data_IF_978535109751
#
_entry.id   IF_978535109751
#
_cell.length_a   1.000
_cell.length_b   1.000
_cell.length_c   1.000
_cell.angle_alpha   90.00
_cell.angle_beta   90.00
_cell.angle_gamma   90.00
#
_symmetry.space_group_name_H-M   'P 1'
#
loop_
_entity.id
_entity.type
_entity.pdbx_description
1 polymer ?
#
# COMPACT_ATOMS: atom_id res chain seq x y z
N UNK A 1 -5.18 4.51 -19.00
CA UNK A 1 -4.48 4.06 -17.60
C UNK A 1 -4.88 5.04 -16.62
N UNK A 2 -5.47 5.02 -15.71
CA UNK A 2 -4.98 5.72 -14.11
C UNK A 2 -3.88 5.48 -13.12
N UNK A 3 -3.69 6.44 -12.66
CA UNK A 3 -2.28 6.88 -11.99
C UNK A 3 -2.21 6.14 -10.73
N UNK A 4 -3.35 5.83 -10.41
CA UNK A 4 -3.94 4.82 -8.66
C UNK A 4 -3.23 3.36 -9.14
N UNK A 5 -3.65 3.04 -10.57
CA UNK A 5 -3.05 1.92 -11.07
C UNK A 5 -1.39 1.54 -11.07
N UNK A 6 -0.82 2.96 -11.57
CA UNK A 6 0.50 2.83 -11.98
C UNK A 6 1.36 2.79 -10.10
N UNK A 7 0.52 3.51 -9.08
CA UNK A 7 1.02 3.84 -8.00
C UNK A 7 0.89 2.06 -7.46
N UNK A 8 -0.17 1.24 -7.16
CA UNK A 8 -0.26 0.15 -7.30
C UNK A 8 0.97 -0.72 -7.88
N UNK A 9 0.98 -0.56 -9.20
CA UNK A 9 1.98 -1.56 -10.24
C UNK A 9 3.40 -1.33 -9.23
N UNK A 10 3.77 0.21 -8.94
CA UNK A 10 5.42 0.04 -8.40
C UNK A 10 5.27 -0.34 -7.17
N UNK A 11 4.36 0.01 -6.12
CA UNK A 11 4.32 -0.60 -4.74
C UNK A 11 4.67 -1.55 -4.61
N UNK A 12 3.76 -2.17 -5.58
CA UNK A 12 4.04 -3.93 -5.41
C UNK A 12 4.69 -4.88 -6.11
N UNK A 13 5.39 -3.63 -6.99
CA UNK A 13 6.38 -4.47 -7.98
C UNK A 13 6.12 -5.04 -9.47
N UNK A 14 4.52 -4.73 -9.63
CA UNK A 14 4.24 -5.90 -10.54
C UNK A 14 4.61 -5.54 -12.38
N UNK A 15 5.36 -5.21 -12.18
CA UNK A 15 6.49 -5.27 -13.94
C UNK A 15 8.01 -5.97 -13.55
N UNK A 16 7.85 -6.15 -15.03
CA UNK A 16 9.29 -6.70 -15.42
C UNK A 16 10.77 -5.90 -14.83
N UNK A 17 10.91 -6.41 -13.84
CA UNK A 17 12.13 -5.78 -12.74
C UNK A 17 13.79 -6.36 -13.31
N UNK A 18 13.71 -7.09 -14.52
CA UNK A 18 14.84 -7.60 -15.23
C UNK A 18 15.44 -6.57 -16.02
N UNK A 19 16.77 -6.52 -15.62
CA UNK A 19 17.03 -5.78 -16.26
C UNK A 19 16.69 -3.72 -16.62
N UNK A 20 15.98 -3.36 -15.80
CA UNK A 20 15.36 -2.16 -15.38
C UNK A 20 16.80 -1.02 -15.07
N UNK A 21 16.27 -0.39 -16.44
CA UNK A 21 16.96 0.60 -16.83
C UNK A 21 16.12 2.37 -16.64
N UNK A 22 17.01 3.61 -16.84
CA UNK A 22 16.38 4.84 -16.85
C UNK A 22 16.48 4.85 -18.07
N UNK A 23 15.41 6.44 -18.80
CA UNK A 23 15.53 6.75 -20.20
C UNK A 23 16.85 7.06 -20.81
N UNK A 24 17.64 7.17 -19.96
CA UNK A 24 18.90 7.27 -20.13
C UNK A 24 19.81 6.19 -20.55
N UNK A 25 19.24 5.08 -20.26
CA UNK A 25 20.11 3.96 -19.99
C UNK A 25 20.86 3.49 -18.81
N UNK A 26 20.99 4.11 -17.89
CA UNK A 26 21.52 3.95 -16.92
C UNK A 26 20.52 2.82 -15.98
N UNK A 27 21.55 1.25 -15.14
CA UNK A 27 21.14 0.26 -14.85
C UNK A 27 20.30 1.07 -13.41
N UNK A 28 19.06 0.21 -13.07
CA UNK A 28 18.12 0.89 -12.08
C UNK A 28 18.10 -0.51 -11.32
N UNK A 29 18.72 -0.51 -9.81
CA UNK A 29 18.29 -1.48 -8.78
C UNK A 29 17.13 -0.82 -8.13
N UNK A 30 15.91 -1.82 -7.63
CA UNK A 30 14.89 -1.41 -6.54
C UNK A 30 15.19 -1.98 -5.48
N UNK A 31 16.24 -0.86 -4.30
CA UNK A 31 15.98 -1.80 -2.91
C UNK A 31 15.00 -1.66 -2.10
N UNK A 32 14.26 0.00 -2.16
CA UNK A 32 12.94 0.53 -1.66
C UNK A 32 11.66 0.88 -2.44
N UNK A 33 10.60 0.68 -2.79
CA UNK A 33 9.63 1.70 -3.54
C UNK A 33 9.51 3.05 -2.60
N UNK A 34 10.13 2.61 -1.72
CA UNK A 34 9.40 4.16 -0.68
C UNK A 34 7.79 3.44 0.10
N UNK A 35 7.60 4.83 0.93
CA UNK A 35 6.43 4.59 1.85
C UNK A 35 5.26 5.36 1.17
N UNK A 36 4.19 5.07 0.90
CA UNK A 36 3.11 5.81 0.08
C UNK A 36 2.94 7.34 0.67
N UNK A 37 2.63 8.21 0.57
CA UNK A 37 2.77 9.27 0.95
C UNK A 37 1.21 9.71 0.70
N UNK A 38 -0.15 10.16 1.73
CA UNK A 38 -1.07 10.39 1.83
C UNK A 38 -1.61 11.81 1.52
N UNK A 39 -0.32 12.55 2.19
CA UNK A 39 -0.50 13.76 2.53
C UNK A 39 0.39 14.67 1.08
N UNK A 40 0.63 16.09 1.56
CA UNK A 40 1.32 16.71 0.22
C UNK A 40 2.37 16.56 0.08
N UNK A 41 2.96 16.42 -1.12
CA UNK A 41 4.17 16.47 -1.72
C UNK A 41 4.06 14.97 -2.70
N UNK A 42 5.32 14.38 -3.15
CA UNK A 42 5.58 13.16 -3.67
C UNK A 42 4.62 12.34 -3.52
N UNK A 43 4.34 11.06 -4.72
CA UNK A 43 3.70 9.98 -3.85
C UNK A 43 4.40 8.56 -3.09
N UNK A 44 5.28 8.44 -3.62
CA UNK A 44 6.63 7.69 -2.32
C UNK A 44 7.51 8.26 -1.72
N UNK A 45 7.46 8.41 -0.32
CA UNK A 45 8.27 8.76 0.56
C UNK A 45 9.39 7.92 0.90
N UNK A 46 11.01 8.30 0.69
CA UNK A 46 12.05 7.29 1.77
C UNK A 46 12.28 5.97 0.45
N UNK A 47 12.04 6.59 -0.78
CA UNK A 47 12.56 4.99 -1.67
C UNK A 47 14.22 4.96 -1.60
N UNK A 48 14.58 4.56 -1.83
CA UNK A 48 16.26 3.88 -2.20
C UNK A 48 16.72 3.13 -3.32
N UNK A 49 16.95 3.50 -4.03
CA UNK A 49 17.23 2.94 -5.50
C UNK A 49 18.82 3.45 -5.43
N UNK A 50 19.64 1.90 -6.41
CA UNK A 50 20.73 2.49 -7.00
C UNK A 50 20.87 2.67 -8.76
N UNK A 51 21.68 3.82 -9.12
CA UNK A 51 20.75 4.31 -10.25
C UNK A 51 22.56 4.14 -10.69
N UNK A 52 22.74 3.39 -11.44
CA UNK A 52 24.09 3.48 -12.41
C UNK A 52 25.22 2.72 -11.30
N UNK A 53 25.82 3.50 -10.76
CA UNK A 53 26.78 2.91 -9.18
C UNK A 53 26.47 3.63 -7.86
N UNK A 54 25.23 4.65 -8.15
CA UNK A 54 24.98 5.62 -7.21
C UNK A 54 24.40 4.65 -6.15
N UNK A 55 24.11 4.54 -5.19
CA UNK A 55 22.82 4.58 -4.06
C UNK A 55 22.07 6.17 -3.80
N UNK A 56 20.81 6.09 -4.28
CA UNK A 56 20.10 7.28 -4.01
C UNK A 56 18.91 7.16 -2.68
N UNK A 57 18.76 8.34 -2.03
CA UNK A 57 17.67 7.90 -1.10
C UNK A 57 16.56 9.40 -0.70
N UNK A 58 15.44 9.08 -1.34
CA UNK A 58 14.81 10.14 -1.08
C UNK A 58 13.36 9.82 -1.89
N UNK A 59 12.63 10.14 -2.95
CA UNK A 59 11.04 10.60 -2.83
C UNK A 59 11.14 9.73 -4.56
N UNK A 60 9.75 9.12 -4.76
CA UNK A 60 9.38 8.61 -6.33
C UNK A 60 8.27 9.41 -6.59
N UNK A 61 7.95 9.67 -7.33
CA UNK A 61 7.03 10.67 -7.90
C UNK A 61 6.69 9.55 -9.37
N UNK A 62 5.05 9.67 -9.36
CA UNK A 62 4.49 8.89 -10.63
C UNK A 62 3.63 9.50 -11.32
N UNK A 63 3.88 9.23 -12.58
CA UNK A 63 2.58 9.95 -13.43
C UNK A 63 2.04 8.99 -14.79
N UNK A 64 1.03 9.14 -15.55
CA UNK A 64 1.21 8.44 -16.64
C UNK A 64 1.87 9.23 -17.56
N UNK A 65 2.39 10.55 -17.85
CA UNK A 65 3.04 11.51 -18.75
C UNK A 65 4.07 12.33 -17.93
N UNK A 66 5.15 11.54 -18.18
CA UNK A 66 6.22 12.78 -17.73
C UNK A 66 6.38 14.36 -17.74
N UNK A 67 5.57 14.78 -18.68
CA UNK A 67 5.20 15.94 -19.20
C UNK A 67 3.41 16.73 -17.92
N UNK A 68 3.50 15.44 -17.26
CA UNK A 68 2.62 15.95 -16.20
C UNK A 68 3.07 16.85 -14.80
N UNK A 69 4.60 16.58 -14.66
CA UNK A 69 5.18 17.32 -13.68
C UNK A 69 5.33 18.87 -13.78
N UNK A 70 5.17 19.40 -15.37
CA UNK A 70 5.13 21.28 -15.23
C UNK A 70 3.27 21.26 -15.25
N UNK A 71 2.57 20.24 -15.86
CA UNK A 71 1.19 20.84 -15.71
C UNK A 71 0.59 20.95 -14.30
N UNK A 72 1.42 20.22 -13.59
CA UNK A 72 1.34 20.50 -11.72
C UNK A 72 2.46 21.09 -11.22
N UNK A 73 2.94 21.87 -11.81
CA UNK A 73 4.01 22.78 -11.61
C UNK A 73 4.87 22.32 -10.26
N UNK A 74 5.35 21.22 -10.32
CA UNK A 74 6.32 20.58 -9.60
C UNK A 74 7.86 20.87 -9.60
N UNK A 75 7.91 21.10 -10.45
CA UNK A 75 9.46 22.11 -11.10
C UNK A 75 9.45 23.23 -9.91
N UNK A 76 8.55 23.95 -9.44
CA UNK A 76 8.89 25.16 -8.80
C UNK A 76 8.42 24.32 -7.37
N UNK A 77 7.91 23.50 -6.95
CA UNK A 77 7.32 23.66 -5.78
C UNK A 77 8.70 22.72 -4.55
N UNK A 78 9.23 23.11 -3.63
CA UNK A 78 10.49 22.82 -3.18
C UNK A 78 9.97 20.99 -2.58
N UNK A 79 9.17 20.98 -2.08
CA UNK A 79 8.28 19.25 -1.94
C UNK A 79 9.21 18.39 -2.35
N UNK A 80 9.21 18.36 -4.20
CA UNK A 80 9.73 17.55 -4.97
C UNK A 80 11.31 17.93 -5.42
N UNK A 81 11.68 18.89 -4.50
CA UNK A 81 13.21 18.64 -5.06
C UNK A 81 14.02 17.75 -4.13
N UNK A 82 13.48 16.85 -3.38
CA UNK A 82 14.02 15.54 -3.28
C UNK A 82 13.63 14.40 -4.07
N UNK A 83 12.84 14.67 -4.90
CA UNK A 83 12.27 13.25 -5.88
C UNK A 83 13.85 12.85 -6.89
N UNK A 84 14.03 11.68 -6.49
CA UNK A 84 15.30 10.85 -6.81
C UNK A 84 14.97 9.52 -8.26
N UNK A 85 13.86 9.71 -8.45
CA UNK A 85 13.33 8.59 -9.38
C UNK A 85 11.86 9.38 -9.79
N UNK A 86 11.39 9.43 -11.41
CA UNK A 86 10.43 10.12 -11.84
C UNK A 86 9.45 8.06 -12.77
N UNK A 87 8.77 8.06 -12.31
CA UNK A 87 7.76 6.37 -13.24
C UNK A 87 7.29 6.74 -13.22
N UNK A 88 6.77 6.50 -14.75
CA UNK A 88 6.12 7.06 -15.64
C UNK A 88 5.10 6.10 -16.43
N UNK A 89 4.16 6.12 -16.94
CA UNK A 89 3.68 4.63 -18.05
C UNK A 89 4.71 4.78 -19.56
N UNK A 90 4.79 6.76 -19.74
CA UNK A 90 5.67 7.09 -20.89
C UNK A 90 6.78 8.68 -20.56
N UNK A 91 8.10 8.39 -20.72
CA UNK A 91 8.26 9.87 -21.08
C UNK A 91 8.02 10.25 -22.23
N UNK A 92 6.93 11.62 -22.27
CA UNK A 92 6.83 11.87 -23.36
C UNK A 92 7.65 13.30 -23.72
N UNK A 93 8.32 13.70 -22.23
CA UNK A 93 9.53 14.85 -22.53
C UNK A 93 10.68 14.56 -21.30
N UNK A 94 11.65 14.70 -21.15
CA UNK A 94 12.59 15.04 -20.11
C UNK A 94 12.61 15.96 -19.39
N UNK A 95 12.11 15.97 -17.78
CA UNK A 95 11.31 16.73 -16.76
C UNK A 95 13.08 17.15 -16.13
N UNK A 96 13.00 18.07 -15.19
CA UNK A 96 14.23 18.91 -14.16
C UNK A 96 13.39 18.92 -13.15
N UNK A 97 14.15 19.16 -12.05
CA UNK A 97 14.11 20.06 -11.05
C UNK A 97 14.46 21.73 -10.87
N UNK A 98 13.76 22.18 -10.03
CA UNK A 98 14.08 23.62 -9.91
C UNK A 98 15.58 23.75 -10.11
N UNK A 99 16.77 23.32 -9.83
CA UNK A 99 17.70 22.94 -10.06
C UNK A 99 18.43 22.74 -11.14
N UNK A 100 17.82 22.63 -12.16
CA UNK A 100 18.17 22.47 -13.49
C UNK A 100 18.78 20.84 -13.91
N UNK A 101 18.42 20.19 -12.53
CA UNK A 101 19.06 18.83 -12.53
C UNK A 101 17.96 17.60 -13.11
N UNK A 102 18.56 17.26 -14.21
CA UNK A 102 17.41 16.18 -14.74
C UNK A 102 16.79 14.84 -14.05
N UNK A 103 15.80 14.85 -13.70
CA UNK A 103 15.35 13.59 -12.74
C UNK A 103 14.98 11.99 -13.53
N UNK A 104 16.04 11.16 -13.00
CA UNK A 104 16.01 9.74 -13.52
C UNK A 104 15.13 9.30 -13.54
N UNK A 105 14.50 8.97 -14.78
CA UNK A 105 13.11 8.58 -15.33
C UNK A 105 12.95 7.00 -15.87
N UNK A 106 12.29 6.39 -15.50
CA UNK A 106 11.83 5.17 -16.10
C UNK A 106 10.61 4.87 -16.53
N UNK A 107 10.08 3.87 -17.79
CA UNK A 107 9.57 3.73 -18.27
C UNK A 107 8.37 2.28 -17.73
N UNK A 108 7.19 2.37 -17.28
CA UNK A 108 6.83 1.24 -17.37
C UNK A 108 5.84 0.29 -18.99
N UNK A 109 5.21 1.51 -19.60
CA UNK A 109 4.59 0.62 -20.93
C UNK A 109 4.61 -0.44 -21.20
N UNK A 110 5.87 -0.49 -21.03
CA UNK A 110 6.47 -2.49 -21.87
C UNK A 110 7.35 -3.10 -21.09
N UNK A 111 6.56 -2.97 -19.98
CA UNK A 111 7.10 -3.66 -18.94
C UNK A 111 6.18 -4.26 -17.98
N UNK A 112 4.96 -3.72 -17.74
CA UNK A 112 3.20 -4.59 -17.67
C UNK A 112 2.57 -5.82 -18.17
N UNK A 113 2.63 -6.34 -17.80
CA UNK A 113 1.88 -7.44 -18.21
C UNK A 113 0.04 -6.87 -18.46
N UNK A 114 -0.28 -7.23 -19.90
CA UNK A 114 -1.19 -6.81 -20.52
C UNK A 114 -2.68 -7.11 -19.86
N UNK A 115 -2.40 -8.77 -19.75
CA UNK A 115 -3.11 -9.43 -18.55
C UNK A 115 -3.55 -9.13 -17.40
N UNK A 116 -2.74 -8.03 -16.66
CA UNK A 116 -2.74 -7.22 -15.24
C UNK A 116 -3.35 -6.02 -15.46
N UNK A 117 -3.47 -5.11 -16.73
CA UNK A 117 -4.59 -4.07 -16.81
C UNK A 117 -5.88 -4.17 -17.08
N UNK A 118 -6.15 -5.66 -17.81
CA UNK A 118 -7.20 -5.60 -18.34
C UNK A 118 -8.03 -6.62 -17.21
N UNK A 119 -7.39 -7.21 -15.81
CA UNK A 119 -7.78 -7.76 -14.90
C UNK A 119 -8.19 -6.69 -14.03
N UNK A 120 -7.61 -5.35 -14.14
CA UNK A 120 -7.79 -3.96 -13.09
C UNK A 120 -9.13 -3.48 -13.74
N UNK A 121 -9.02 -3.31 -14.80
CA UNK A 121 -9.89 -2.86 -15.78
C UNK A 121 -11.31 -3.59 -15.80
N UNK A 122 -11.73 -4.56 -15.48
CA UNK A 122 -12.59 -5.48 -15.46
C UNK A 122 -13.32 -5.69 -14.23
N UNK A 123 -12.15 -6.03 -12.39
CA UNK A 123 -12.43 -5.57 -11.48
C UNK A 123 -13.49 -4.03 -11.30
N UNK A 124 -12.53 -3.13 -11.32
CA UNK A 124 -12.95 -1.58 -11.77
C UNK A 124 -14.29 -0.74 -12.46
N UNK A 125 -14.45 -1.67 -12.98
CA UNK A 125 -15.56 -1.44 -14.11
C UNK A 125 -16.82 -2.50 -13.70
N UNK A 126 -16.82 -3.45 -12.93
CA UNK A 126 -17.76 -4.81 -12.54
C UNK A 126 -18.45 -3.70 -11.65
N UNK A 127 -19.65 -3.95 -11.95
CA UNK A 127 -20.96 -3.39 -11.10
C UNK A 127 -21.64 -4.33 -9.85
N UNK A 128 -20.75 -5.57 -9.99
CA UNK A 128 -21.16 -6.82 -9.11
C UNK A 128 -20.74 -5.59 -7.51
N UNK A 129 -21.90 -6.26 -6.50
CA UNK A 129 -21.35 -5.75 -4.66
C UNK A 129 -19.76 -6.10 -4.33
N UNK A 130 -19.32 -6.99 -5.00
CA UNK A 130 -17.77 -7.58 -4.26
C UNK A 130 -17.39 -7.66 -6.02
N UNK A 131 -16.36 -6.85 -6.35
CA UNK A 131 -15.88 -6.71 -8.14
C UNK A 131 -15.45 -7.97 -8.46
N UNK A 132 -14.98 -8.76 -7.79
CA UNK A 132 -14.12 -10.61 -7.61
C UNK A 132 -15.14 -11.06 -7.56
N UNK A 133 -16.48 -11.42 -6.83
CA UNK A 133 -17.63 -12.16 -6.66
C UNK A 133 -17.60 -13.37 -7.52
N UNK A 134 -17.53 -13.21 -8.83
CA UNK A 134 -18.02 -14.07 -9.64
C UNK A 134 -17.15 -14.76 -10.13
N UNK A 135 -15.47 -14.68 -9.75
CA UNK A 135 -14.70 -15.42 -9.51
C UNK A 135 -14.63 -16.47 -8.22
N UNK A 136 -15.71 -16.52 -7.15
CA UNK A 136 -15.82 -17.03 -6.41
C UNK A 136 -16.31 -18.64 -7.17
N UNK A 137 -16.93 -18.56 -7.49
CA UNK A 137 -17.70 -19.72 -7.98
C UNK A 137 -16.64 -20.34 -8.92
N UNK A 138 -15.42 -19.86 -9.18
CA UNK A 138 -14.15 -20.75 -9.38
C UNK A 138 -13.36 -21.91 -9.02
N UNK A 139 -13.96 -21.60 -7.52
CA UNK A 139 -13.44 -22.52 -5.97
C UNK A 139 -14.14 -23.34 -5.71
N UNK A 140 -13.63 -24.64 -5.93
CA UNK A 140 -14.79 -25.49 -5.44
C UNK A 140 -15.38 -25.27 -4.05
N UNK A 141 -16.46 -26.22 -4.04
CA UNK A 141 -17.58 -25.72 -2.60
C UNK A 141 -16.67 -26.38 -1.46
N UNK A 142 -15.75 -27.24 -1.63
CA UNK A 142 -15.30 -27.44 -0.35
C UNK A 142 -13.85 -27.42 -0.23
N UNK A 143 -13.25 -26.14 -1.05
CA UNK A 143 -12.28 -25.40 -0.50
C UNK A 143 -12.49 -24.59 0.06
N UNK A 144 -13.93 -23.80 -0.10
CA UNK A 144 -14.51 -22.83 0.29
C UNK A 144 -15.33 -22.90 1.93
N UNK A 145 -15.74 -23.91 1.96
CA UNK A 145 -16.72 -24.48 3.00
C UNK A 145 -15.20 -24.84 4.06
N UNK A 146 -14.09 -25.76 3.46
CA UNK A 146 -13.04 -25.46 4.25
C UNK A 146 -11.97 -24.27 4.80
N UNK A 147 -12.30 -23.60 4.06
CA UNK A 147 -11.41 -22.34 4.49
C UNK A 147 -12.00 -21.01 5.41
N UNK A 148 -13.76 -21.20 5.16
CA UNK A 148 -14.47 -20.92 6.26
C UNK A 148 -14.46 -21.70 7.88
N UNK A 149 -14.55 -23.05 8.04
CA UNK A 149 -14.11 -23.19 9.19
C UNK A 149 -12.94 -23.03 9.62
N UNK A 150 -11.66 -23.25 9.03
CA UNK A 150 -10.72 -22.29 9.64
C UNK A 150 -10.44 -21.27 10.16
N UNK A 151 -11.38 -20.18 9.40
CA UNK A 151 -10.96 -18.64 9.49
C UNK A 151 -12.03 -18.82 10.71
N UNK A 152 -12.97 -19.58 10.82
CA UNK A 152 -13.97 -19.55 12.25
C UNK A 152 -12.94 -19.89 12.92
N UNK A 153 -12.21 -20.90 13.18
CA UNK A 153 -11.60 -21.50 14.45
C UNK A 153 -10.62 -20.50 14.63
N UNK A 154 -9.96 -19.94 13.79
CA UNK A 154 -8.81 -18.98 14.28
C UNK A 154 -9.00 -17.91 14.74
N UNK A 155 -10.86 -17.71 14.30
CA UNK A 155 -10.90 -15.75 14.87
C UNK A 155 -11.50 -16.68 16.07
N UNK A 156 -12.18 -17.71 16.74
CA UNK A 156 -12.47 -18.08 17.43
C UNK A 156 -11.12 -18.58 18.53
N UNK A 157 -10.14 -18.60 18.26
CA UNK A 157 -8.82 -19.11 19.19
C UNK A 157 -8.38 -17.49 19.66
N UNK A 158 -8.40 -16.57 18.29
CA UNK A 158 -7.95 -15.00 18.77
C UNK A 158 -8.65 -14.61 19.57
N UNK A 159 -9.79 -14.60 19.84
CA UNK A 159 -10.65 -14.03 20.76
C UNK A 159 -10.61 -14.22 21.89
N UNK A 160 -10.29 -15.83 22.15
CA UNK A 160 -10.81 -16.44 23.40
C UNK A 160 -9.14 -16.00 24.12
N UNK A 161 -8.22 -15.86 22.98
CA UNK A 161 -6.61 -15.88 23.47
C UNK A 161 -6.71 -14.22 24.55
N UNK A 162 -7.37 -13.44 23.27
CA UNK A 162 -7.67 -12.08 23.72
C UNK A 162 -7.93 -11.72 25.32
N UNK A 163 -9.45 -12.56 25.70
CA UNK A 163 -10.21 -12.70 26.79
C UNK A 163 -9.28 -13.77 28.34
N UNK A 164 -8.70 -14.38 27.82
CA UNK A 164 -7.67 -14.96 29.02
C UNK A 164 -6.75 -13.95 29.27
N UNK A 165 -5.86 -13.20 28.30
CA UNK A 165 -5.19 -12.45 28.34
C UNK A 165 -5.36 -11.29 29.77
N UNK A 166 -6.97 -10.89 28.99
CA UNK A 166 -7.32 -10.08 30.08
C UNK A 166 -7.80 -10.43 31.44
N UNK A 167 -8.53 -11.82 31.54
CA UNK A 167 -8.72 -12.53 32.85
C UNK A 167 -7.26 -12.69 33.74
N UNK A 168 -6.52 -12.93 33.22
CA UNK A 168 -4.97 -12.86 33.75
C UNK A 168 -4.60 -11.36 34.20
N UNK A 169 -4.70 -10.86 33.89
CA UNK A 169 -4.33 -9.29 33.87
C UNK A 169 -5.57 -8.45 35.28
N UNK A 170 -6.95 -9.56 35.27
CA UNK A 170 -7.57 -9.33 36.39
C UNK A 170 -7.48 -10.11 37.40
N UNK A 171 -6.04 -10.88 37.14
CA UNK A 171 -6.24 -12.23 38.63
C UNK A 171 -7.39 -12.82 38.54
N UNK A 172 -7.74 -13.72 38.08
CA UNK A 172 -9.01 -14.56 37.17
C UNK A 172 -10.38 -13.90 37.99
N UNK A 173 -10.28 -12.59 37.98
CA UNK A 173 -11.96 -11.65 38.72
C UNK A 173 -12.62 -11.42 37.30
N UNK A 174 -13.47 -12.53 37.07
CA UNK A 174 -14.30 -13.06 35.74
C UNK A 174 -15.40 -11.65 35.12
N UNK A 175 -15.80 -10.99 36.44
CA UNK A 175 -16.21 -9.83 36.28
C UNK A 175 -16.38 -8.29 35.55
N UNK A 176 -14.45 -8.07 36.36
CA UNK A 176 -14.00 -7.37 35.94
C UNK A 176 -13.47 -7.37 34.51
N UNK A 177 -12.73 -8.60 34.13
CA UNK A 177 -12.53 -9.24 32.96
C UNK A 177 -13.76 -9.01 31.87
N UNK A 178 -15.07 -9.22 32.20
CA UNK A 178 -16.55 -9.09 31.56
C UNK A 178 -16.92 -7.57 31.10
N UNK A 179 -16.27 -6.70 32.63
CA UNK A 179 -17.16 -5.17 32.00
C UNK A 179 -15.69 -4.87 31.33
N UNK A 180 -14.60 -4.92 31.17
CA UNK A 180 -13.67 -4.01 30.15
C UNK A 180 -13.97 -5.01 29.26
N UNK A 181 -14.13 -6.37 28.61
CA UNK A 181 -14.56 -7.02 27.34
C UNK A 181 -15.75 -6.14 26.75
N UNK A 182 -16.50 -5.70 27.48
CA UNK A 182 -17.88 -5.40 27.36
C UNK A 182 -17.41 -3.69 26.81
N UNK A 183 -16.58 -3.19 27.80
CA UNK A 183 -16.40 -1.67 27.26
C UNK A 183 -15.30 -1.81 25.96
N UNK A 184 -14.42 -2.54 25.56
CA UNK A 184 -14.23 -2.76 24.52
C UNK A 184 -14.96 -2.90 23.39
N UNK A 185 -15.97 -3.92 23.47
CA UNK A 185 -17.33 -4.02 22.59
C UNK A 185 -17.60 -2.22 22.41
N UNK A 186 -18.42 -1.85 22.70
CA UNK A 186 -18.99 -0.58 23.19
C UNK A 186 -18.07 0.42 22.35
N UNK A 187 -16.77 0.49 22.66
CA UNK A 187 -15.56 1.16 22.12
C UNK A 187 -15.40 1.42 20.37
N UNK A 188 -15.95 0.32 20.03
CA UNK A 188 -15.99 0.16 18.27
C UNK A 188 -14.67 0.13 17.83
N UNK A 189 -14.18 -0.54 16.39
CA UNK A 189 -12.68 -0.09 15.78
C UNK A 189 -12.34 0.70 16.88
N UNK A 190 -12.29 1.94 16.47
CA UNK A 190 -11.85 3.37 16.57
C UNK A 190 -11.86 3.13 18.33
N UNK A 191 -12.42 2.85 19.14
CA UNK A 191 -11.90 3.33 20.56
C UNK A 191 -12.21 2.06 21.62
N UNK A 192 -12.12 0.41 20.95
CA UNK A 192 -11.73 -0.82 21.47
C UNK A 192 -10.50 -0.55 22.34
N UNK A 193 -9.54 -0.18 22.14
CA UNK A 193 -8.31 -0.33 22.93
C UNK A 193 -8.27 0.83 23.88
N UNK A 194 -8.73 1.52 23.38
CA UNK A 194 -8.66 3.04 24.43
C UNK A 194 -9.64 2.56 25.61
N UNK A 195 -10.60 1.95 25.16
CA UNK A 195 -12.04 1.76 26.70
C UNK A 195 -11.56 0.37 27.09
N UNK A 196 -10.74 -0.31 26.24
CA UNK A 196 -9.88 -1.47 27.75
C UNK A 196 -8.90 -1.13 28.55
N UNK A 197 -7.68 -0.25 27.91
CA UNK A 197 -6.55 0.60 28.65
C UNK A 197 -7.56 1.30 30.20
N UNK A 198 -8.46 1.79 29.52
CA UNK A 198 -9.47 2.91 30.60
C UNK A 198 -10.05 1.98 31.69
N UNK A 199 -11.03 1.13 31.69
CA UNK A 199 -11.22 0.08 31.98
C UNK A 199 -10.21 -0.76 33.02
N UNK A 200 -8.98 -1.50 32.93
CA UNK A 200 -7.81 -1.76 33.29
C UNK A 200 -7.70 -0.89 34.24
N UNK A 201 -7.82 -0.16 34.49
CA UNK A 201 -7.84 1.80 35.61
C UNK A 201 -8.47 1.92 36.23
N UNK A 202 -10.09 1.27 36.41
CA UNK A 202 -10.36 1.74 37.37
C UNK A 202 -9.81 0.86 38.36
N UNK A 203 -10.44 1.25 39.76
CA UNK A 203 -9.97 0.22 40.92
C UNK A 203 -11.56 -0.31 41.28
N UNK A 204 -11.49 -1.55 41.70
CA UNK A 204 -12.74 -2.28 42.06
C UNK A 204 -12.90 -1.18 43.34
#
# INVERSE_FOLDING_TARGET
MEEQLLHFIWHRKLFDLASLFTTENEPVEILHTGIPNSDQGPDFLQARIKIGEQLWAGHVEIHIRSSAWYLHSHERDPHYNNVILHVVWKEDQPVFTESDFRIPCIELENRVDKTLLDRYHHLMNNQEWIPCASSLTQVSEVVRHSWLDRMMAERLEYKTTHISHILDRCAQHWEQAFFIMLARQLGAPANSDAMEELCLKIPD
#
